data_IF_187946550335
#
_entry.id   IF_187946550335
#
_cell.length_a   1.000
_cell.length_b   1.000
_cell.length_c   1.000
_cell.angle_alpha   90.00
_cell.angle_beta   90.00
_cell.angle_gamma   90.00
#
_symmetry.space_group_name_H-M   'P 1'
#
loop_
_entity.id
_entity.type
_entity.pdbx_description
1 polymer ?
#
# COMPACT_ATOMS: atom_id res chain seq x y z
N UNK A 1 3.67 -4.55 -60.33
CA UNK A 1 2.75 -5.01 -59.55
C UNK A 1 3.17 -5.59 -58.37
N UNK A 2 3.21 -5.04 -57.28
CA UNK A 2 3.96 -6.19 -55.75
C UNK A 2 2.75 -6.50 -55.22
N UNK A 3 1.79 -7.67 -55.44
CA UNK A 3 1.02 -8.11 -54.38
C UNK A 3 1.35 -8.69 -52.75
N UNK A 4 1.38 -7.77 -52.07
CA UNK A 4 1.46 -7.96 -50.56
C UNK A 4 0.62 -8.78 -50.17
N UNK A 5 0.65 -10.02 -49.76
CA UNK A 5 -0.08 -11.09 -49.17
C UNK A 5 -0.16 -11.46 -47.50
N UNK A 6 -1.15 -9.86 -46.96
CA UNK A 6 -1.11 -10.10 -45.15
C UNK A 6 -1.38 -11.64 -45.29
N UNK A 7 -1.04 -12.49 -44.31
CA UNK A 7 -1.76 -13.41 -44.03
C UNK A 7 -2.11 -13.14 -42.18
N UNK A 8 -3.82 -13.48 -41.75
CA UNK A 8 -4.62 -13.05 -40.87
C UNK A 8 -3.65 -13.60 -39.66
N UNK A 9 -3.74 -13.10 -38.53
CA UNK A 9 -3.20 -13.20 -37.48
C UNK A 9 -3.72 -14.61 -36.64
N UNK A 10 -4.84 -15.35 -37.29
CA UNK A 10 -5.54 -16.47 -36.85
C UNK A 10 -4.87 -17.59 -36.87
N UNK A 11 -4.30 -17.92 -38.07
CA UNK A 11 -3.74 -19.06 -38.10
C UNK A 11 -2.22 -19.06 -38.02
N UNK A 12 -1.26 -18.46 -36.72
CA UNK A 12 -0.46 -18.52 -36.03
C UNK A 12 -0.79 -19.31 -34.56
N UNK A 13 -1.53 -18.88 -34.38
CA UNK A 13 -2.03 -20.19 -33.08
C UNK A 13 -2.52 -21.64 -33.11
N UNK A 14 -3.00 -21.69 -34.29
CA UNK A 14 -3.71 -22.93 -34.55
C UNK A 14 -2.45 -24.10 -35.24
N UNK A 15 -1.25 -23.38 -34.75
CA UNK A 15 0.11 -24.57 -35.54
C UNK A 15 1.22 -25.00 -34.56
N UNK A 16 0.73 -24.82 -32.85
CA UNK A 16 1.55 -24.80 -32.05
C UNK A 16 1.13 -26.03 -31.04
N UNK A 17 -0.32 -26.77 -31.25
CA UNK A 17 -0.52 -27.49 -30.23
C UNK A 17 -0.76 -28.62 -30.68
N UNK A 18 -0.04 -29.31 -31.63
CA UNK A 18 0.33 -30.50 -32.46
C UNK A 18 2.02 -31.22 -32.22
N UNK A 19 2.86 -30.55 -31.04
CA UNK A 19 4.12 -30.98 -31.53
C UNK A 19 4.80 -31.33 -30.08
N UNK A 20 3.77 -30.85 -29.39
CA UNK A 20 4.00 -31.43 -27.36
C UNK A 20 3.71 -32.81 -27.26
N UNK A 21 3.17 -33.21 -28.04
CA UNK A 21 2.23 -34.93 -27.67
C UNK A 21 2.62 -36.03 -27.46
N UNK A 22 4.39 -35.81 -27.54
CA UNK A 22 4.84 -36.87 -28.30
C UNK A 22 6.36 -37.51 -26.69
N UNK A 23 6.45 -36.70 -25.98
CA UNK A 23 7.63 -37.01 -25.13
C UNK A 23 7.35 -36.53 -24.15
N UNK A 24 7.31 -37.74 -22.83
CA UNK A 24 7.73 -37.72 -21.96
C UNK A 24 6.50 -37.90 -20.68
N UNK A 25 5.83 -39.30 -20.65
CA UNK A 25 4.90 -39.73 -19.64
C UNK A 25 5.93 -40.84 -19.19
N UNK A 26 7.31 -40.66 -18.98
CA UNK A 26 8.27 -41.61 -17.93
C UNK A 26 8.67 -40.44 -16.59
N UNK A 27 8.29 -40.96 -15.21
CA UNK A 27 9.12 -40.31 -14.07
C UNK A 27 8.77 -39.01 -13.81
N UNK A 28 8.36 -38.52 -13.55
CA UNK A 28 7.79 -37.40 -12.93
C UNK A 28 6.72 -37.17 -11.93
N UNK A 29 7.29 -38.55 -10.74
CA UNK A 29 6.86 -38.53 -9.65
C UNK A 29 7.45 -38.05 -8.65
N UNK A 30 8.19 -36.86 -9.02
CA UNK A 30 8.54 -35.93 -8.25
C UNK A 30 7.33 -34.91 -7.09
N UNK A 31 7.47 -35.44 -6.24
CA UNK A 31 6.54 -34.66 -4.75
C UNK A 31 7.08 -33.41 -4.78
N UNK A 32 6.66 -32.18 -5.92
CA UNK A 32 6.27 -30.93 -5.61
C UNK A 32 5.90 -30.71 -4.54
N UNK A 33 6.21 -30.89 -3.22
CA UNK A 33 5.64 -30.49 -2.07
C UNK A 33 6.11 -28.96 -2.12
N UNK A 34 5.27 -28.50 -2.41
CA UNK A 34 5.45 -26.92 -2.35
C UNK A 34 5.96 -26.98 -0.98
N UNK A 35 7.43 -26.09 -0.74
CA UNK A 35 7.71 -26.16 0.65
C UNK A 35 6.76 -24.54 0.76
N UNK A 36 6.13 -24.40 1.56
CA UNK A 36 5.69 -23.55 2.27
C UNK A 36 6.42 -22.93 2.77
N UNK A 37 7.30 -22.01 2.36
CA UNK A 37 8.20 -21.24 3.27
C UNK A 37 7.36 -20.43 4.46
N UNK A 38 7.78 -21.17 5.53
CA UNK A 38 7.05 -20.68 6.75
C UNK A 38 7.57 -18.94 6.74
N UNK A 39 6.12 -18.05 6.68
CA UNK A 39 6.10 -16.62 6.33
C UNK A 39 7.03 -16.34 7.49
N UNK A 40 8.28 -15.24 6.93
CA UNK A 40 8.72 -14.89 8.02
C UNK A 40 8.11 -14.17 9.61
N UNK A 41 8.54 -14.12 10.87
CA UNK A 41 7.65 -13.67 11.68
C UNK A 41 7.31 -12.90 11.98
N UNK A 42 6.16 -12.82 11.76
CA UNK A 42 5.75 -10.59 11.91
C UNK A 42 6.39 -10.02 12.87
N UNK A 43 7.03 -9.14 12.28
CA UNK A 43 7.87 -7.91 13.53
C UNK A 43 6.55 -7.30 14.02
N UNK A 44 6.80 -7.52 15.55
CA UNK A 44 5.93 -6.33 16.16
C UNK A 44 5.69 -4.93 15.84
N UNK A 45 4.54 -4.42 15.89
CA UNK A 45 3.98 -2.69 15.87
C UNK A 45 5.33 -1.85 16.84
N UNK A 46 5.48 -0.58 15.96
CA UNK A 46 5.91 0.01 16.98
C UNK A 46 5.18 0.23 18.03
N UNK A 47 5.54 1.06 19.51
CA UNK A 47 4.99 1.68 20.33
C UNK A 47 3.67 2.40 19.99
N UNK A 48 4.25 3.36 19.15
CA UNK A 48 2.91 4.37 18.91
C UNK A 48 2.04 3.86 17.60
N UNK A 49 2.58 2.85 17.23
CA UNK A 49 1.21 2.55 16.39
C UNK A 49 0.18 1.10 16.90
N UNK A 50 0.39 0.71 18.67
CA UNK A 50 0.02 -0.25 19.25
C UNK A 50 -1.34 -0.59 19.34
N UNK A 51 -2.30 0.60 19.17
CA UNK A 51 -3.71 0.81 18.56
C UNK A 51 -4.12 0.14 17.47
N UNK A 52 -3.06 0.05 16.10
CA UNK A 52 -3.36 -0.99 14.76
C UNK A 52 -3.65 -2.21 15.02
N UNK A 53 -4.13 -2.63 14.17
CA UNK A 53 -4.38 -4.03 13.70
C UNK A 53 -3.22 -4.66 13.34
N UNK A 54 -2.54 -5.69 13.82
CA UNK A 54 -1.76 -6.47 13.49
C UNK A 54 -1.38 -6.72 12.17
N UNK A 55 -2.62 -7.79 12.53
CA UNK A 55 -2.62 -9.00 10.79
C UNK A 55 -2.95 -8.09 10.11
N UNK A 56 -3.50 -6.94 9.91
CA UNK A 56 -3.80 -6.19 8.73
C UNK A 56 -2.20 -5.44 8.13
N UNK A 57 -1.09 -5.32 8.96
CA UNK A 57 -0.43 -4.70 8.35
C UNK A 57 1.36 -5.37 8.53
N UNK A 58 1.75 -4.75 7.54
CA UNK A 58 3.53 -5.40 7.05
C UNK A 58 4.59 -4.63 8.13
N UNK A 59 5.11 -4.94 8.84
CA UNK A 59 6.36 -3.66 9.59
C UNK A 59 7.26 -4.10 8.42
N UNK A 60 7.94 -2.98 7.92
CA UNK A 60 9.42 -2.89 7.46
C UNK A 60 10.02 -2.63 8.22
N UNK A 61 9.58 -0.88 9.05
CA UNK A 61 10.51 -0.45 9.99
C UNK A 61 9.54 0.64 10.91
N UNK A 62 10.27 0.80 11.76
CA UNK A 62 9.84 1.61 12.98
C UNK A 62 8.83 3.09 12.19
N UNK A 63 9.18 3.39 11.29
CA UNK A 63 8.51 4.43 10.74
C UNK A 63 7.71 3.77 9.42
N UNK A 64 7.69 2.72 8.74
CA UNK A 64 6.89 2.38 8.11
C UNK A 64 6.64 1.06 7.69
N UNK A 65 4.81 1.55 8.04
CA UNK A 65 3.61 0.09 8.11
C UNK A 65 2.84 -0.12 6.63
N UNK A 66 2.78 -0.81 5.96
CA UNK A 66 2.37 -1.39 4.79
C UNK A 66 0.87 -1.79 5.33
N UNK A 67 -0.50 -1.57 4.62
CA UNK A 67 -1.46 -2.30 4.66
C UNK A 67 -1.58 -3.42 3.79
N UNK A 68 -1.92 -4.81 4.46
CA UNK A 68 -1.68 -5.56 3.76
C UNK A 68 -2.52 -6.07 2.07
N UNK A 69 -2.68 -6.56 1.13
CA UNK A 69 -3.73 -6.66 0.44
C UNK A 69 -4.88 -7.21 0.58
N UNK A 70 -5.21 -7.93 1.86
CA UNK A 70 -5.85 -8.95 2.77
C UNK A 70 -6.73 -7.83 3.10
N UNK A 71 -6.12 -7.33 3.73
CA UNK A 71 -7.00 -6.01 4.18
C UNK A 71 -7.86 -5.10 3.18
N UNK A 72 -7.33 -4.65 1.79
CA UNK A 72 -8.42 -4.13 1.25
C UNK A 72 -9.42 -4.55 0.68
N UNK A 73 -10.33 -3.84 0.26
CA UNK A 73 -12.10 -4.03 0.37
C UNK A 73 -12.85 -4.79 1.39
N UNK A 74 -12.00 -5.02 2.67
CA UNK A 74 -12.98 -5.29 3.60
C UNK A 74 -13.79 -4.43 3.72
N UNK A 75 -13.63 -3.31 3.88
CA UNK A 75 -14.60 -1.92 3.75
C UNK A 75 -14.42 -0.50 2.60
N UNK A 76 -15.53 -0.02 2.38
CA UNK A 76 -15.51 1.26 1.55
C UNK A 76 -14.46 1.88 2.03
N UNK A 77 -14.62 2.32 3.09
CA UNK A 77 -13.28 3.23 3.31
C UNK A 77 -12.60 1.99 4.57
N UNK A 78 -11.22 2.53 4.15
CA UNK A 78 -10.28 2.16 5.06
C UNK A 78 -10.13 2.48 6.40
N UNK A 79 -10.66 1.42 7.50
CA UNK A 79 -10.72 2.44 8.94
C UNK A 79 -9.19 2.72 9.28
N UNK A 80 -8.98 3.80 10.27
CA UNK A 80 -7.71 4.04 10.55
C UNK A 80 -6.56 3.37 11.22
N UNK A 81 -7.14 2.19 11.98
CA UNK A 81 -6.20 1.28 12.67
C UNK A 81 -5.53 0.11 11.31
N UNK A 82 -6.24 0.43 10.66
CA UNK A 82 -5.51 -0.74 9.11
C UNK A 82 -5.08 0.45 8.37
N UNK A 83 -5.08 1.82 8.53
CA UNK A 83 -4.19 2.58 7.44
C UNK A 83 -2.92 2.60 7.15
N UNK A 84 -2.17 2.41 6.73
CA UNK A 84 -0.73 2.41 6.32
C UNK A 84 -0.04 3.38 7.14
N UNK A 85 1.34 3.03 7.73
CA UNK A 85 1.94 4.82 7.97
C UNK A 85 3.21 4.73 7.15
N UNK A 86 3.43 6.02 6.61
CA UNK A 86 4.69 6.51 5.99
C UNK A 86 5.46 7.46 6.29
N UNK A 87 6.21 7.37 7.34
CA UNK A 87 6.96 8.56 7.63
C UNK A 87 8.79 8.23 7.41
N UNK A 88 9.49 9.39 6.91
CA UNK A 88 10.88 9.66 7.31
C UNK A 88 11.70 10.12 8.38
N UNK A 89 10.72 10.82 9.16
CA UNK A 89 11.05 11.28 10.77
C UNK A 89 10.25 10.13 11.87
N UNK A 90 11.28 9.98 12.95
CA UNK A 90 10.58 9.54 14.08
C UNK A 90 8.99 9.88 14.07
N UNK A 91 8.54 8.87 15.34
CA UNK A 91 6.89 9.22 15.66
C UNK A 91 7.44 11.01 16.46
N UNK A 92 6.62 11.79 16.72
CA UNK A 92 7.03 12.69 17.75
C UNK A 92 6.62 12.18 18.97
N UNK A 93 7.35 13.14 19.97
CA UNK A 93 6.78 12.83 21.16
C UNK A 93 5.84 12.89 21.90
N UNK A 94 5.09 12.27 22.63
CA UNK A 94 3.62 12.26 23.22
C UNK A 94 3.66 13.93 23.78
N UNK A 95 3.92 14.45 24.37
CA UNK A 95 4.01 16.01 24.87
C UNK A 95 3.55 16.55 24.05
N UNK A 96 3.60 16.60 22.55
CA UNK A 96 2.74 17.42 21.87
C UNK A 96 1.60 17.58 21.83
N UNK A 97 1.30 16.42 22.93
CA UNK A 97 -0.42 16.67 22.10
C UNK A 97 -1.18 17.48 24.13
N UNK A 98 0.23 17.19 25.10
CA UNK A 98 -0.06 18.09 26.11
C UNK A 98 -1.11 19.50 26.23
N UNK A 99 -0.43 20.05 25.50
CA UNK A 99 -0.86 21.69 24.64
C UNK A 99 -2.27 21.67 23.39
N UNK A 100 -2.87 20.71 23.31
CA UNK A 100 -3.56 20.68 21.86
C UNK A 100 -4.10 22.03 21.63
N UNK A 101 -4.76 22.74 22.43
CA UNK A 101 -5.39 24.35 22.62
C UNK A 101 -4.12 25.50 21.47
N UNK A 102 -3.26 25.04 22.22
CA UNK A 102 -2.12 26.07 22.08
C UNK A 102 -1.58 25.65 20.79
N UNK A 103 -1.72 24.86 20.28
CA UNK A 103 -1.05 24.07 18.66
C UNK A 103 -2.02 25.14 17.62
N UNK A 104 -0.65 25.73 17.12
CA UNK A 104 -1.08 26.94 15.45
C UNK A 104 -0.09 26.33 14.58
N UNK A 105 -1.27 26.87 13.22
CA UNK A 105 -0.25 26.30 12.25
C UNK A 105 -0.42 28.17 11.14
N UNK A 106 1.06 28.61 11.49
CA UNK A 106 1.22 29.75 10.89
C UNK A 106 0.99 29.66 9.23
N UNK A 107 0.29 30.71 8.50
CA UNK A 107 0.21 30.68 7.76
C UNK A 107 1.39 32.14 6.87
N UNK A 108 2.17 31.98 5.82
CA UNK A 108 2.98 32.58 5.37
C UNK A 108 3.06 32.37 3.63
N UNK A 109 4.06 33.82 3.15
CA UNK A 109 3.83 34.06 1.87
C UNK A 109 2.49 34.59 1.26
N UNK A 110 1.72 34.77 2.19
CA UNK A 110 0.30 35.56 1.18
C UNK A 110 -0.02 36.68 1.67
N UNK A 111 -0.83 37.12 0.61
CA UNK A 111 -1.33 38.62 1.07
C UNK A 111 -1.72 38.96 2.48
N UNK A 112 -2.13 38.21 3.30
CA UNK A 112 -2.29 38.36 4.60
C UNK A 112 -1.68 37.48 5.94
N UNK A 113 -0.28 37.37 5.84
CA UNK A 113 0.15 36.15 6.71
C UNK A 113 -0.78 36.34 7.76
N UNK A 114 -0.96 35.54 8.95
CA UNK A 114 -1.91 34.61 10.35
C UNK A 114 -1.24 33.46 10.86
N UNK A 115 -1.33 33.20 12.06
CA UNK A 115 -1.43 32.31 12.58
C UNK A 115 -2.62 31.55 13.26
N UNK A 116 -3.21 30.47 13.15
CA UNK A 116 -4.62 30.04 13.59
C UNK A 116 -4.03 28.90 14.49
N UNK A 117 -4.84 28.63 15.65
CA UNK A 117 -5.15 28.26 17.05
C UNK A 117 -5.66 26.80 16.62
N UNK A 118 -5.61 25.32 16.84
CA UNK A 118 -6.20 24.24 16.90
C UNK A 118 -7.74 24.70 16.88
N UNK A 119 -8.04 25.41 18.15
CA UNK A 119 -9.58 25.74 18.28
C UNK A 119 -10.46 26.75 16.78
N UNK A 120 -9.44 27.72 16.92
CA UNK A 120 -9.77 28.58 15.81
C UNK A 120 -10.10 27.65 14.07
N UNK A 121 -9.46 26.62 14.08
CA UNK A 121 -9.33 25.41 12.76
C UNK A 121 -10.80 24.72 12.95
N UNK A 122 -10.58 24.31 13.97
CA UNK A 122 -12.36 23.64 13.83
C UNK A 122 -13.46 24.40 14.23
N UNK A 123 -13.15 26.01 14.31
CA UNK A 123 -14.10 26.59 13.59
C UNK A 123 -14.56 26.77 12.17
N UNK A 124 -13.68 26.49 11.19
CA UNK A 124 -13.64 26.99 10.32
C UNK A 124 -14.89 25.88 9.04
N UNK A 125 -15.44 25.03 10.07
CA UNK A 125 -16.17 24.16 9.23
C UNK A 125 -15.43 22.82 8.82
N UNK A 126 -16.17 21.80 8.61
CA UNK A 126 -15.62 20.66 8.25
C UNK A 126 -16.10 19.89 7.11
N UNK A 127 -15.34 19.89 5.64
CA UNK A 127 -15.75 19.40 5.18
C UNK A 127 -14.93 17.78 5.07
N UNK A 128 -15.98 16.83 4.51
CA UNK A 128 -15.89 14.96 4.12
C UNK A 128 -15.38 14.79 2.66
N UNK A 129 -14.30 14.54 2.65
CA UNK A 129 -14.24 13.79 1.05
C UNK A 129 -13.25 12.74 1.18
N UNK A 130 -14.07 11.85 0.56
CA UNK A 130 -13.58 10.70 -0.33
C UNK A 130 -12.72 10.39 -0.93
N UNK A 131 -11.44 10.05 -0.99
CA UNK A 131 -10.49 9.47 -1.72
C UNK A 131 -9.41 8.90 -1.57
N UNK A 132 -8.79 8.28 -2.34
CA UNK A 132 -7.45 7.28 -2.29
C UNK A 132 -6.27 8.03 -2.44
N UNK A 133 -5.82 7.30 -0.55
CA UNK A 133 -4.42 7.99 0.12
C UNK A 133 -3.49 7.33 -0.78
N UNK A 134 -2.71 7.58 -1.48
CA UNK A 134 -1.54 6.83 -2.19
C UNK A 134 -0.16 7.28 -1.35
N UNK A 135 0.47 6.62 -0.91
CA UNK A 135 2.07 7.12 -0.88
C UNK A 135 2.95 7.31 -2.30
N UNK A 136 3.65 8.37 -2.77
CA UNK A 136 4.53 8.71 -4.11
C UNK A 136 5.58 7.51 -3.93
N UNK A 137 6.19 7.46 -3.01
CA UNK A 137 6.98 7.00 -2.26
C UNK A 137 7.00 4.71 -2.39
N UNK A 138 5.59 4.35 -2.81
CA UNK A 138 5.33 3.26 -2.79
C UNK A 138 5.80 2.47 -3.83
N UNK A 139 6.35 0.76 -3.41
CA UNK A 139 7.30 0.04 -4.26
C UNK A 139 8.60 0.39 -4.30
N UNK A 140 9.23 1.36 -3.45
CA UNK A 140 10.83 1.95 -3.45
C UNK A 140 11.62 0.91 -2.81
N UNK A 141 10.90 -0.07 -1.90
CA UNK A 141 11.38 -0.86 -1.05
C UNK A 141 11.55 -2.50 -1.66
N UNK A 142 11.35 -2.40 -3.22
CA UNK A 142 11.70 -4.00 -3.45
C UNK A 142 12.51 -4.30 -4.14
#
# INVERSE_FOLDING_TARGET
MTHSTTLPRRHLLAGSAAALGALGLAGWTGNARAQTAAAPAAKPLPAYAGWKTPEALIVHSTSTLETRRSAFGTSVITPSNQLYVRNNLPAPDAAILDNRDGWSVSIEGVKSPRSLTLAELKTLGVETVATVLQCSGNGRGF
#
